data_IF_452163337631
#
_entry.id   IF_452163337631
#
_cell.length_a   1.000
_cell.length_b   1.000
_cell.length_c   1.000
_cell.angle_alpha   90.00
_cell.angle_beta   90.00
_cell.angle_gamma   90.00
#
_symmetry.space_group_name_H-M   'P 1'
#
loop_
_entity.id
_entity.type
_entity.pdbx_description
1 polymer ?
#
# COMPACT_ATOMS: atom_id res chain seq x y z
N UNK A 1 -2.84 -51.20 65.68
CA UNK A 1 -3.98 -52.33 65.29
C UNK A 1 -4.28 -51.95 63.35
N UNK A 2 -3.56 -51.53 62.54
CA UNK A 2 -3.90 -52.75 61.49
C UNK A 2 -4.99 -51.99 60.58
N UNK A 3 -4.88 -51.40 58.98
CA UNK A 3 -3.61 -52.07 58.38
C UNK A 3 -3.62 -50.62 57.24
N UNK A 4 -2.40 -50.01 56.41
CA UNK A 4 -2.66 -49.94 55.43
C UNK A 4 -3.55 -49.66 53.99
N UNK A 5 -3.27 -48.50 53.27
CA UNK A 5 -3.08 -48.52 52.05
C UNK A 5 -2.40 -47.33 51.56
N UNK A 6 -1.02 -47.18 51.59
CA UNK A 6 -0.35 -46.30 50.79
C UNK A 6 -0.83 -47.45 49.27
N UNK A 7 -1.17 -45.71 47.92
CA UNK A 7 -0.54 -46.17 46.67
C UNK A 7 -1.10 -45.49 45.91
N UNK A 8 -0.53 -44.67 44.97
CA UNK A 8 -0.69 -43.77 43.99
C UNK A 8 -1.91 -42.42 43.52
N UNK A 9 -1.57 -41.53 44.17
CA UNK A 9 -1.86 -40.38 43.10
C UNK A 9 -1.17 -39.59 43.17
N UNK A 10 0.71 -39.23 42.67
CA UNK A 10 1.41 -38.73 41.96
C UNK A 10 1.67 -39.16 41.03
N UNK A 11 1.18 -38.26 39.94
CA UNK A 11 1.13 -37.85 38.15
C UNK A 11 -0.20 -37.72 37.73
N UNK A 12 -0.59 -36.56 37.93
CA UNK A 12 -1.20 -35.46 36.63
C UNK A 12 -1.55 -34.24 36.86
N UNK A 13 -0.40 -33.54 36.92
CA UNK A 13 -0.50 -32.30 37.18
C UNK A 13 0.87 -31.73 37.02
N UNK A 14 1.31 -31.71 34.88
CA UNK A 14 1.79 -31.19 34.18
C UNK A 14 0.90 -31.47 32.75
N UNK A 15 0.14 -30.81 32.53
CA UNK A 15 -0.53 -30.93 31.07
C UNK A 15 -1.54 -30.02 30.58
N UNK A 16 -1.46 -28.51 31.67
CA UNK A 16 -2.65 -28.10 31.30
C UNK A 16 -1.48 -26.16 30.49
N UNK A 17 -0.89 -26.41 30.26
CA UNK A 17 0.09 -25.59 29.57
C UNK A 17 0.22 -25.54 28.22
N UNK A 18 -0.52 -26.81 27.01
CA UNK A 18 -0.13 -26.78 25.29
C UNK A 18 -1.89 -27.02 25.00
N UNK A 19 -2.85 -26.40 25.35
CA UNK A 19 -4.34 -26.75 24.97
C UNK A 19 -4.59 -24.83 24.19
N UNK A 20 -4.62 -24.22 25.30
CA UNK A 20 -4.92 -23.35 25.44
C UNK A 20 -4.40 -21.96 24.03
N UNK A 21 -2.99 -22.09 23.81
CA UNK A 21 -2.59 -21.52 23.22
C UNK A 21 -3.20 -21.67 21.24
N UNK A 22 -3.81 -22.73 20.77
CA UNK A 22 -3.76 -23.02 19.75
C UNK A 22 -5.63 -22.67 19.33
N UNK A 23 -6.29 -22.32 20.37
CA UNK A 23 -7.78 -22.17 19.60
C UNK A 23 -7.64 -20.64 19.56
N UNK A 24 -7.34 -19.54 20.27
CA UNK A 24 -7.80 -18.40 20.13
C UNK A 24 -6.70 -18.21 19.02
N UNK A 25 -5.64 -18.45 18.38
CA UNK A 25 -5.17 -18.56 17.59
C UNK A 25 -5.58 -18.55 15.78
N UNK A 26 -6.71 -19.74 15.66
CA UNK A 26 -7.43 -20.30 14.96
C UNK A 26 -8.65 -19.43 14.98
N UNK A 27 -8.93 -18.35 15.73
CA UNK A 27 -10.22 -17.95 15.32
C UNK A 27 -9.89 -16.62 14.67
N UNK A 28 -8.61 -16.10 14.46
CA UNK A 28 -8.33 -14.64 13.63
C UNK A 28 -7.90 -14.93 12.00
N UNK A 29 -8.29 -16.45 11.28
CA UNK A 29 -8.32 -16.15 9.76
C UNK A 29 -9.17 -16.78 9.20
N UNK A 30 -10.77 -16.48 9.51
CA UNK A 30 -11.59 -17.01 8.34
C UNK A 30 -11.38 -16.97 7.42
N UNK A 31 -11.38 -17.82 6.10
CA UNK A 31 -11.02 -17.92 4.83
C UNK A 31 -12.77 -17.25 4.27
N UNK A 32 -13.04 -16.20 4.07
CA UNK A 32 -14.41 -15.76 3.37
C UNK A 32 -14.03 -16.19 2.16
N UNK A 33 -14.85 -17.31 1.41
CA UNK A 33 -15.18 -17.65 -0.18
C UNK A 33 -15.46 -16.26 -0.93
N UNK A 34 -14.58 -15.98 -2.21
CA UNK A 34 -15.35 -14.95 -2.94
C UNK A 34 -17.11 -14.20 -2.85
N UNK A 35 -17.50 -13.68 -2.70
CA UNK A 35 -19.03 -13.13 -2.67
C UNK A 35 -18.92 -12.95 -4.26
N UNK A 36 -18.23 -12.42 -4.90
CA UNK A 36 -18.43 -11.75 -5.98
C UNK A 36 -17.14 -12.43 -6.95
N UNK A 37 -17.44 -12.98 -8.27
CA UNK A 37 -17.12 -13.29 -9.39
C UNK A 37 -15.58 -12.26 -9.91
N UNK A 38 -15.66 -11.10 -9.84
CA UNK A 38 -14.89 -10.19 -10.17
C UNK A 38 -13.58 -10.53 -8.76
N UNK A 39 -13.98 -10.72 -7.56
CA UNK A 39 -13.24 -10.95 -6.53
C UNK A 39 -11.84 -12.42 -6.94
N UNK A 40 -12.39 -13.45 -7.37
CA UNK A 40 -11.63 -14.56 -7.85
C UNK A 40 -10.87 -14.00 -8.92
N UNK A 41 -11.38 -13.67 -10.39
CA UNK A 41 -10.99 -13.44 -11.57
C UNK A 41 -9.84 -11.97 -11.60
N UNK A 42 -10.23 -11.45 -10.78
CA UNK A 42 -9.41 -10.05 -10.95
C UNK A 42 -8.51 -9.63 -10.41
N UNK A 43 -8.45 -10.62 -9.08
CA UNK A 43 -7.81 -10.65 -7.86
C UNK A 43 -6.62 -11.23 -8.34
N UNK A 44 -6.18 -12.23 -9.05
CA UNK A 44 -5.09 -13.22 -9.55
C UNK A 44 -4.26 -11.85 -10.17
N UNK A 45 -4.50 -10.98 -10.91
CA UNK A 45 -3.47 -10.24 -11.60
C UNK A 45 -3.77 -8.80 -11.16
N UNK A 46 -4.63 -8.30 -10.28
CA UNK A 46 -5.15 -6.99 -9.73
C UNK A 46 -4.75 -6.55 -8.36
N UNK A 47 -4.61 -5.91 -7.49
CA UNK A 47 -5.40 -5.45 -6.55
C UNK A 47 -6.87 -5.30 -6.44
N UNK A 48 -7.94 -5.42 -5.53
CA UNK A 48 -9.68 -4.76 -5.89
C UNK A 48 -9.48 -3.73 -5.60
N UNK A 49 -8.53 -2.79 -4.47
CA UNK A 49 -8.27 -1.74 -4.84
C UNK A 49 -7.78 -1.28 -6.41
N UNK A 50 -6.71 -1.36 -6.70
CA UNK A 50 -6.49 -0.90 -8.12
C UNK A 50 -7.63 -0.98 -9.22
N UNK A 51 -8.59 -1.91 -9.03
CA UNK A 51 -9.40 -2.36 -10.16
C UNK A 51 -10.62 -1.26 -9.85
N UNK A 52 -11.08 -1.02 -8.16
CA UNK A 52 -11.88 0.01 -8.54
C UNK A 52 -11.61 1.74 -7.81
N UNK A 53 -10.30 1.54 -8.50
CA UNK A 53 -9.41 2.99 -8.28
C UNK A 53 -9.96 4.38 -9.02
N UNK A 54 -10.86 3.71 -9.83
CA UNK A 54 -11.79 4.86 -10.96
C UNK A 54 -12.77 4.58 -11.24
N UNK A 55 -14.13 5.44 -10.83
CA UNK A 55 -14.98 5.65 -10.97
C UNK A 55 -15.41 5.35 -12.65
N UNK A 56 -16.63 4.47 -12.77
CA UNK A 56 -16.91 4.02 -14.12
C UNK A 56 -18.31 3.86 -14.39
N UNK A 57 -18.75 4.33 -15.39
CA UNK A 57 -20.14 4.15 -15.85
C UNK A 57 -20.30 2.37 -16.15
N UNK A 58 -21.60 2.17 -16.30
CA UNK A 58 -22.03 0.98 -16.58
C UNK A 58 -21.19 1.00 -17.94
N UNK A 59 -21.24 1.65 -18.95
CA UNK A 59 -20.52 1.22 -20.31
C UNK A 59 -19.05 1.36 -20.22
N UNK A 60 -18.61 1.64 -19.56
CA UNK A 60 -17.07 2.36 -19.00
C UNK A 60 -16.85 0.23 -18.40
N UNK A 61 -17.32 -0.10 -17.37
CA UNK A 61 -16.93 -1.25 -17.03
C UNK A 61 -16.91 -2.22 -18.53
N UNK A 62 -18.36 -2.13 -18.99
CA UNK A 62 -18.04 -3.03 -19.99
C UNK A 62 -17.80 -3.28 -21.40
N UNK A 63 -16.93 -1.78 -21.70
CA UNK A 63 -15.48 -1.82 -22.32
C UNK A 63 -14.17 -2.47 -21.66
N UNK A 64 -14.23 -1.60 -20.12
CA UNK A 64 -12.91 -2.09 -18.80
C UNK A 64 -13.11 -3.91 -19.33
N UNK A 65 -14.31 -4.74 -18.81
CA UNK A 65 -14.10 -6.23 -19.11
C UNK A 65 -13.53 -6.50 -20.06
N UNK A 66 -14.49 -5.87 -21.46
CA UNK A 66 -14.31 -6.52 -22.80
C UNK A 66 -12.58 -6.56 -23.18
N UNK A 67 -12.09 -5.23 -22.57
CA UNK A 67 -10.56 -5.06 -23.02
C UNK A 67 -9.94 -6.08 -21.87
N UNK A 68 -10.18 -6.50 -20.66
CA UNK A 68 -9.22 -7.49 -20.09
C UNK A 68 -9.66 -9.17 -20.64
N UNK A 69 -11.07 -9.37 -20.98
CA UNK A 69 -10.93 -10.59 -21.99
C UNK A 69 -10.40 -10.45 -23.31
N UNK A 70 -10.38 -9.56 -24.22
CA UNK A 70 -8.98 -9.95 -24.75
C UNK A 70 -7.81 -9.59 -24.47
N UNK A 71 -7.49 -9.39 -23.66
CA UNK A 71 -5.84 -9.97 -23.07
C UNK A 71 -6.08 -11.05 -22.04
N UNK A 72 -7.05 -11.61 -22.18
CA UNK A 72 -7.04 -13.13 -21.81
C UNK A 72 -8.08 -13.81 -21.99
N UNK A 73 -8.02 -14.31 -23.51
CA UNK A 73 -9.50 -14.76 -24.10
C UNK A 73 -9.82 -16.07 -23.20
N UNK A 74 -9.43 -16.77 -22.72
CA UNK A 74 -9.62 -17.74 -21.84
C UNK A 74 -9.51 -17.81 -20.09
N UNK A 75 -9.88 -17.10 -19.39
CA UNK A 75 -9.71 -16.62 -18.62
C UNK A 75 -11.09 -15.74 -18.09
N UNK A 76 -11.54 -15.20 -18.80
CA UNK A 76 -13.15 -14.47 -18.68
C UNK A 76 -13.83 -15.24 -19.78
N UNK A 77 -14.97 -16.08 -19.82
CA UNK A 77 -15.81 -16.21 -21.04
C UNK A 77 -17.07 -15.23 -20.85
N UNK A 78 -17.23 -15.13 -22.10
CA UNK A 78 -18.72 -13.97 -22.32
C UNK A 78 -19.69 -14.06 -21.11
N UNK A 79 -20.02 -14.84 -20.94
CA UNK A 79 -20.92 -15.08 -19.62
C UNK A 79 -20.67 -14.72 -18.51
N UNK A 80 -19.42 -14.62 -17.81
CA UNK A 80 -18.73 -14.46 -17.15
C UNK A 80 -18.39 -12.87 -17.37
N UNK A 81 -18.16 -12.73 -18.60
CA UNK A 81 -17.83 -10.74 -18.48
C UNK A 81 -18.85 -10.12 -18.21
N UNK A 82 -20.11 -10.78 -18.82
CA UNK A 82 -21.51 -10.04 -18.73
C UNK A 82 -21.71 -9.80 -16.71
N UNK A 83 -21.62 -11.05 -16.69
CA UNK A 83 -22.10 -11.28 -15.00
C UNK A 83 -21.34 -10.19 -13.87
N UNK A 84 -19.87 -9.92 -14.62
CA UNK A 84 -18.87 -9.37 -13.75
C UNK A 84 -19.32 -8.02 -13.55
N UNK A 85 -20.07 -7.66 -14.67
CA UNK A 85 -20.49 -5.97 -15.06
C UNK A 85 -21.44 -6.00 -14.05
N UNK A 86 -22.60 -7.21 -14.03
CA UNK A 86 -23.49 -6.60 -13.28
C UNK A 86 -23.44 -7.09 -11.93
N UNK A 87 -22.73 -7.75 -11.54
CA UNK A 87 -21.97 -7.83 -10.28
C UNK A 87 -21.63 -6.62 -9.63
N UNK A 88 -20.38 -6.01 -10.39
CA UNK A 88 -19.52 -4.55 -10.26
C UNK A 88 -21.14 -3.16 -10.12
N UNK A 89 -21.69 -3.26 -11.01
CA UNK A 89 -23.15 -2.01 -11.24
C UNK A 89 -24.14 -2.44 -9.85
N UNK A 90 -24.39 -3.83 -9.50
CA UNK A 90 -25.43 -3.53 -9.08
C UNK A 90 -25.09 -4.69 -7.88
N UNK A 91 -24.32 -5.43 -7.63
CA UNK A 91 -23.78 -6.27 -6.73
C UNK A 91 -23.22 -5.67 -5.47
N UNK A 92 -22.77 -4.06 -5.26
CA UNK A 92 -21.77 -3.65 -4.34
C UNK A 92 -22.47 -2.40 -3.66
N UNK A 93 -22.97 -2.87 -2.66
CA UNK A 93 -23.46 -1.90 -1.51
C UNK A 93 -22.66 -0.95 -0.86
N UNK A 94 -21.35 -1.58 -0.44
CA UNK A 94 -20.26 -0.94 0.41
C UNK A 94 -19.60 -0.01 -0.65
N UNK A 95 -20.02 0.28 -2.00
CA UNK A 95 -19.77 0.95 -2.91
C UNK A 95 -20.56 2.65 -2.23
N UNK A 96 -20.06 2.95 -1.15
CA UNK A 96 -19.92 4.34 -0.76
C UNK A 96 -19.57 4.74 -2.55
N UNK A 97 -20.58 5.23 -3.16
CA UNK A 97 -20.40 5.84 -4.33
C UNK A 97 -19.16 7.03 -3.52
N UNK A 98 -18.25 6.74 -3.96
CA UNK A 98 -16.90 7.68 -4.32
C UNK A 98 -17.51 8.63 -4.98
N UNK A 99 -18.24 9.25 -5.18
CA UNK A 99 -18.19 10.50 -5.61
C UNK A 99 -17.62 10.87 -4.58
N UNK A 100 -15.86 10.76 -6.10
CA UNK A 100 -15.40 12.44 -6.57
C UNK A 100 -15.92 13.34 -5.48
N UNK A 101 -15.87 13.41 -4.18
CA UNK A 101 -16.02 14.49 -3.05
C UNK A 101 -14.59 14.45 -3.50
N UNK A 102 -14.39 15.82 -4.01
CA UNK A 102 -13.04 16.53 -3.81
C UNK A 102 -12.43 16.52 -2.37
N UNK A 103 -11.80 15.76 -1.77
CA UNK A 103 -11.25 15.40 -0.44
C UNK A 103 -10.90 16.93 -0.37
N UNK A 104 -11.42 17.81 0.32
CA UNK A 104 -9.99 19.13 0.88
C UNK A 104 -9.42 18.70 1.90
N UNK A 105 -8.65 18.80 2.75
CA UNK A 105 -6.80 18.38 3.46
C UNK A 105 -6.59 19.77 4.26
N UNK A 106 -7.04 19.87 4.88
CA UNK A 106 -6.00 21.18 5.66
C UNK A 106 -4.86 20.71 5.98
N UNK A 107 -4.31 19.33 6.57
CA UNK A 107 -2.89 18.69 6.51
C UNK A 107 -2.36 18.35 4.95
N UNK A 108 -1.03 19.22 4.64
CA UNK A 108 -0.61 18.80 3.04
C UNK A 108 0.22 17.65 3.01
N UNK A 109 0.46 16.91 3.92
CA UNK A 109 1.22 15.43 4.51
C UNK A 109 0.01 14.94 4.42
N UNK A 110 -1.12 14.70 4.09
CA UNK A 110 -2.20 13.92 4.03
C UNK A 110 -2.87 14.14 2.45
N UNK A 111 -3.00 15.48 2.07
CA UNK A 111 -2.99 16.10 0.67
C UNK A 111 -2.03 15.28 -0.02
N UNK A 112 -0.27 15.70 0.50
CA UNK A 112 0.54 15.14 -0.92
C UNK A 112 0.25 13.10 -0.46
N UNK A 113 0.06 12.52 0.21
CA UNK A 113 0.00 10.95 0.25
C UNK A 113 -1.79 10.77 -0.66
N UNK A 114 -1.99 11.12 -0.44
CA UNK A 114 -4.09 11.23 -1.06
C UNK A 114 -3.78 11.03 -2.60
N UNK A 115 -3.04 12.52 -3.29
CA UNK A 115 -2.95 12.73 -4.39
C UNK A 115 -1.69 12.01 -4.88
N UNK A 116 0.06 11.68 -4.40
CA UNK A 116 0.71 10.89 -5.08
C UNK A 116 1.23 9.87 -4.99
N UNK A 117 0.42 8.93 -3.79
CA UNK A 117 0.91 7.89 -3.82
C UNK A 117 -0.13 6.74 -4.39
N UNK A 118 -1.65 7.10 -4.77
CA UNK A 118 -2.19 6.42 -5.44
C UNK A 118 -1.75 5.89 -6.55
N UNK A 119 -0.89 6.51 -7.35
CA UNK A 119 -0.29 5.89 -8.61
C UNK A 119 1.32 5.38 -8.37
N UNK A 120 2.45 6.07 -7.40
CA UNK A 120 3.13 5.89 -7.43
C UNK A 120 4.02 5.81 -6.04
N UNK A 121 4.87 4.99 -5.50
CA UNK A 121 5.96 4.88 -4.61
C UNK A 121 6.58 6.13 -4.04
N UNK A 122 6.26 6.44 -2.91
CA UNK A 122 6.17 7.42 -2.00
C UNK A 122 8.49 7.23 -2.71
N UNK A 123 9.22 6.28 -2.50
CA UNK A 123 9.96 6.10 -3.50
C UNK A 123 10.33 6.97 -4.31
N UNK A 124 9.63 6.64 -5.42
CA UNK A 124 9.73 6.65 -6.38
C UNK A 124 9.82 8.70 -6.69
N UNK A 125 8.93 9.31 -5.52
CA UNK A 125 8.29 11.00 -5.56
C UNK A 125 10.07 11.14 -4.81
N UNK A 126 9.95 10.66 -3.72
CA UNK A 126 10.96 11.18 -2.62
C UNK A 126 12.57 11.38 -2.94
N UNK A 127 12.61 10.81 -3.90
CA UNK A 127 13.98 10.34 -5.10
C UNK A 127 14.29 11.61 -5.41
N UNK A 128 13.16 11.90 -6.15
CA UNK A 128 13.56 13.70 -7.05
C UNK A 128 14.09 14.91 -6.10
N UNK A 129 15.02 15.40 -6.81
CA UNK A 129 15.61 16.19 -6.61
C UNK A 129 14.62 17.59 -7.54
N UNK A 130 14.00 18.02 -7.58
CA UNK A 130 13.79 19.10 -8.35
C UNK A 130 13.22 20.88 -7.94
N UNK A 131 13.63 21.78 -8.74
CA UNK A 131 13.00 23.19 -7.96
C UNK A 131 11.21 23.29 -7.88
N UNK A 132 10.97 24.12 -7.42
CA UNK A 132 9.58 24.30 -7.43
C UNK A 132 8.90 24.35 -8.86
N UNK A 133 9.65 25.01 -9.59
CA UNK A 133 9.03 25.46 -10.93
C UNK A 133 8.98 23.67 -11.56
N UNK A 134 10.09 23.02 -11.39
CA UNK A 134 9.90 22.08 -11.85
C UNK A 134 9.13 20.66 -11.59
N UNK A 135 8.81 20.79 -9.93
CA UNK A 135 7.13 20.04 -9.26
C UNK A 135 6.27 20.64 -10.44
N UNK A 136 5.68 21.89 -10.32
CA UNK A 136 4.90 22.33 -10.55
C UNK A 136 4.14 22.12 -12.09
N UNK A 137 5.26 22.08 -12.87
CA UNK A 137 5.58 21.35 -14.46
C UNK A 137 5.25 19.93 -14.35
N UNK A 138 5.89 19.10 -13.38
CA UNK A 138 5.06 17.60 -13.40
C UNK A 138 4.04 17.51 -12.67
N UNK A 139 3.28 18.03 -11.97
CA UNK A 139 2.36 18.28 -11.20
C UNK A 139 1.31 18.11 -12.37
N UNK A 140 1.23 19.33 -13.16
CA UNK A 140 0.29 20.18 -14.24
C UNK A 140 0.60 18.71 -15.15
N UNK A 141 1.69 17.68 -15.67
CA UNK A 141 1.31 16.89 -16.40
C UNK A 141 0.66 16.14 -16.25
N UNK A 142 0.96 15.30 -14.43
CA UNK A 142 -0.21 14.49 -13.68
C UNK A 142 -1.04 14.55 -13.86
N UNK A 143 -1.80 16.33 -13.69
CA UNK A 143 -3.07 16.63 -13.87
C UNK A 143 -3.94 16.33 -15.76
N UNK A 144 -2.81 16.23 -16.53
CA UNK A 144 -3.19 16.06 -17.60
C UNK A 144 -3.78 14.63 -18.53
N UNK A 145 -3.72 13.82 -17.13
CA UNK A 145 -3.60 11.90 -16.88
C UNK A 145 -4.74 12.00 -15.96
N UNK A 146 -4.73 12.59 -14.76
CA UNK A 146 -5.39 12.31 -13.62
C UNK A 146 -6.28 13.90 -13.06
N UNK A 147 -7.07 14.80 -13.79
CA UNK A 147 -7.74 16.03 -14.01
C UNK A 147 -8.42 16.17 -12.67
N UNK A 148 -9.22 15.12 -12.39
CA UNK A 148 -10.16 14.92 -11.20
C UNK A 148 -9.41 14.52 -9.66
N UNK A 149 -8.03 14.35 -9.73
CA UNK A 149 -7.24 14.43 -8.45
C UNK A 149 -6.54 15.23 -7.88
N UNK A 150 -6.20 16.45 -9.32
CA UNK A 150 -5.04 17.60 -8.87
C UNK A 150 -6.35 19.00 -9.00
N UNK A 151 -6.55 19.41 -7.51
CA UNK A 151 -7.84 20.82 -7.62
C UNK A 151 -6.31 21.67 -8.33
N UNK A 152 -7.30 22.95 -8.83
CA UNK A 152 -6.39 24.35 -9.10
C UNK A 152 -5.86 24.74 -7.66
N UNK A 153 -6.60 24.84 -6.28
CA UNK A 153 -6.14 25.09 -5.28
C UNK A 153 -5.17 24.20 -4.75
N UNK A 154 -5.08 22.74 -4.79
CA UNK A 154 -3.91 21.63 -4.02
C UNK A 154 -3.00 21.94 -4.92
N UNK A 155 -2.80 22.17 -6.38
CA UNK A 155 -1.00 22.17 -7.09
C UNK A 155 -0.10 23.09 -6.24
N UNK A 156 -0.88 24.47 -6.07
CA UNK A 156 0.60 25.47 -5.60
C UNK A 156 1.04 24.45 -4.00
N UNK A 157 0.00 24.47 -3.20
CA UNK A 157 0.65 23.54 -1.91
C UNK A 157 1.31 22.30 -2.18
N UNK A 158 0.61 21.30 -3.32
CA UNK A 158 1.81 19.72 -3.12
C UNK A 158 2.84 20.41 -3.79
N UNK A 159 2.84 21.76 -4.53
CA UNK A 159 4.32 22.08 -5.09
C UNK A 159 5.19 22.82 -3.78
N UNK A 160 4.64 23.64 -3.23
CA UNK A 160 5.19 24.50 -2.12
C UNK A 160 5.97 23.56 -0.94
N UNK A 161 4.87 22.22 -0.99
CA UNK A 161 5.53 21.52 -0.24
C UNK A 161 6.69 20.09 -0.53
N UNK A 162 6.94 20.11 -2.02
CA UNK A 162 7.94 19.08 -2.73
C UNK A 162 9.17 19.84 -2.42
N UNK A 163 8.95 21.13 -2.99
CA UNK A 163 9.66 22.02 -3.04
C UNK A 163 10.52 22.23 -1.76
N UNK A 164 10.19 22.72 -0.65
CA UNK A 164 10.60 22.99 0.52
C UNK A 164 11.12 21.46 1.31
N UNK A 165 10.57 20.58 1.23
CA UNK A 165 11.12 19.01 1.63
C UNK A 165 12.28 18.63 0.77
N UNK A 166 12.78 19.02 -0.81
CA UNK A 166 13.72 18.72 -1.55
C UNK A 166 14.73 20.23 -0.63
N UNK A 167 14.19 20.92 -0.41
CA UNK A 167 15.31 21.94 0.10
C UNK A 167 15.74 21.42 0.87
N UNK A 168 15.05 21.39 2.15
CA UNK A 168 15.45 20.70 3.92
C UNK A 168 16.37 19.11 3.45
N UNK A 169 15.79 18.54 2.45
CA UNK A 169 17.17 17.41 1.89
C UNK A 169 18.82 17.70 0.75
N UNK A 170 18.42 18.72 0.37
CA UNK A 170 19.93 19.38 0.01
C UNK A 170 20.40 20.22 1.32
N UNK A 171 20.22 20.75 1.77
CA UNK A 171 20.27 21.35 3.14
C UNK A 171 21.37 20.64 4.32
N UNK A 172 20.83 18.98 4.42
CA UNK A 172 21.16 18.61 5.36
C UNK A 172 22.10 16.90 4.60
N UNK A 173 22.85 17.09 4.28
CA UNK A 173 23.93 15.53 3.79
C UNK A 173 23.20 14.80 4.22
N UNK A 174 23.48 14.43 5.94
CA UNK A 174 23.02 13.56 5.87
C UNK A 174 21.31 12.55 5.82
N UNK A 175 20.98 13.37 5.03
CA UNK A 175 19.03 13.50 4.62
C UNK A 175 19.65 12.75 2.88
N UNK A 176 20.56 13.05 2.97
CA UNK A 176 20.58 13.26 1.29
C UNK A 176 21.26 11.78 0.82
N UNK A 177 22.21 11.56 1.67
CA UNK A 177 22.97 10.54 1.91
C UNK A 177 21.50 9.33 2.04
N UNK A 178 20.81 9.30 2.99
CA UNK A 178 19.47 8.58 3.53
C UNK A 178 18.57 8.49 2.17
N UNK A 179 18.37 9.78 1.41
CA UNK A 179 17.70 9.22 0.16
C UNK A 179 18.43 8.51 -0.85
N UNK A 180 19.86 9.01 -1.37
CA UNK A 180 20.28 8.77 -2.56
C UNK A 180 20.67 7.09 -2.12
N UNK A 181 21.17 6.54 -1.28
CA UNK A 181 21.54 5.32 -0.86
C UNK A 181 21.05 4.42 -0.02
N UNK A 182 19.96 4.78 1.13
CA UNK A 182 19.45 3.65 1.38
C UNK A 182 18.08 3.35 1.28
N UNK A 183 17.46 4.57 0.30
CA UNK A 183 15.77 4.23 -0.70
C UNK A 183 16.13 3.75 -2.02
N UNK A 184 17.48 3.31 -2.44
CA UNK A 184 17.75 2.48 -3.36
C UNK A 184 17.76 1.26 -2.98
N UNK A 185 17.60 0.70 -1.66
CA UNK A 185 17.33 -0.85 -1.24
C UNK A 185 15.92 -0.69 -0.15
N UNK A 186 15.78 0.38 0.37
CA UNK A 186 14.67 0.48 1.60
C UNK A 186 13.91 1.33 0.92
N UNK A 187 12.22 0.29 1.13
CA UNK A 187 11.17 1.22 0.95
C UNK A 187 11.22 1.98 1.78
N UNK A 188 10.40 3.40 1.90
CA UNK A 188 10.82 4.30 3.27
C UNK A 188 9.96 3.71 4.49
N UNK A 189 8.83 3.13 4.29
CA UNK A 189 8.11 2.66 5.59
C UNK A 189 8.94 1.89 6.35
N UNK A 190 10.22 1.36 5.82
CA UNK A 190 10.86 0.29 6.53
C UNK A 190 11.91 1.12 7.03
N UNK A 191 12.96 2.10 6.71
CA UNK A 191 13.67 2.71 7.70
C UNK A 191 13.21 3.55 9.02
N UNK A 192 11.61 4.02 8.68
CA UNK A 192 11.39 4.62 9.84
C UNK A 192 10.56 3.61 10.63
N UNK A 193 10.54 2.52 10.82
CA UNK A 193 9.82 0.97 11.73
C UNK A 193 10.41 0.05 11.61
N UNK A 194 12.07 -0.25 11.21
CA UNK A 194 12.89 -1.16 11.57
C UNK A 194 14.04 0.13 12.13
N UNK A 195 14.04 0.34 13.30
CA UNK A 195 15.07 0.74 14.39
C UNK A 195 15.50 -1.08 14.62
N UNK A 196 16.18 -1.37 13.91
CA UNK A 196 17.32 -3.02 13.84
C UNK A 196 18.61 -2.56 14.18
N UNK A 197 18.79 -2.38 15.31
CA UNK A 197 20.30 -2.12 16.16
C UNK A 197 21.03 -1.03 15.10
N UNK A 198 21.79 -0.06 15.77
CA UNK A 198 22.81 0.64 15.63
C UNK A 198 23.99 -0.11 15.17
N UNK A 199 24.26 -1.32 15.26
CA UNK A 199 25.15 -2.33 14.67
C UNK A 199 24.81 -2.57 13.55
N UNK A 200 24.05 -2.95 12.92
CA UNK A 200 23.13 -3.30 11.31
C UNK A 200 23.47 -2.39 10.41
N UNK A 201 22.79 -0.82 10.69
CA UNK A 201 22.53 0.07 9.84
C UNK A 201 24.42 0.52 9.76
N UNK A 202 24.74 0.41 10.85
CA UNK A 202 26.33 1.21 10.27
C UNK A 202 27.22 0.50 9.63
N UNK A 203 27.20 -1.09 9.54
CA UNK A 203 27.72 -2.33 8.61
C UNK A 203 26.97 -1.61 7.00
N UNK A 204 26.12 -1.46 6.80
CA UNK A 204 25.10 -1.46 5.53
C UNK A 204 25.50 0.16 5.07
N UNK A 205 25.70 1.09 6.17
CA UNK A 205 26.02 2.31 5.82
C UNK A 205 27.77 2.37 5.39
N UNK A 206 28.30 1.76 6.13
CA UNK A 206 29.58 1.34 5.61
C UNK A 206 29.69 0.73 4.39
N UNK A 207 29.22 0.02 3.53
CA UNK A 207 29.38 -0.63 2.43
C UNK A 207 28.89 -0.24 1.17
N UNK A 208 27.50 1.15 1.58
CA UNK A 208 27.24 2.14 0.75
C UNK A 208 28.08 2.81 0.81
N UNK A 209 28.72 3.51 1.75
CA UNK A 209 29.84 4.97 1.45
C UNK A 209 31.49 4.19 1.91
N UNK A 210 31.77 2.91 1.98
CA UNK A 210 33.59 2.44 1.66
C UNK A 210 33.75 2.65 0.18
N UNK A 211 33.18 3.62 -0.42
CA UNK A 211 33.83 4.28 -1.81
C UNK A 211 34.24 5.93 -1.89
N UNK A 212 33.60 6.58 -0.84
CA UNK A 212 33.89 8.10 -0.72
C UNK A 212 34.62 8.23 0.22
N UNK A 213 35.88 8.26 0.64
CA UNK A 213 36.68 8.97 0.89
C UNK A 213 37.88 9.53 -0.09
N UNK A 214 37.83 10.75 -0.07
CA UNK A 214 38.60 11.85 -0.98
C UNK A 214 37.36 11.90 -2.24
N UNK A 215 36.88 13.59 -1.79
CA UNK A 215 37.79 14.63 -1.86
C UNK A 215 36.65 15.76 -1.00
#
# INVERSE_FOLDING_TARGET
>A
MVKRFIFLYLGLIASFNAYGQTQEAQEKFQYKAPEYLYEEKCSKCHTLERVFAETKTEDEWRICVARMMAKSPLWIADKEGERIVDEIVHGRKDTVVATSQIKKYDDVHVLFVDRCTRCHTLTRILKQNKTREEWQETILRMRENAPELFLDEDIPIITDYLAERGKMIREDIAAQIMVEKCLVCHEVGRILLEQKSRKLGRLCCRYACAGQTKI
#
